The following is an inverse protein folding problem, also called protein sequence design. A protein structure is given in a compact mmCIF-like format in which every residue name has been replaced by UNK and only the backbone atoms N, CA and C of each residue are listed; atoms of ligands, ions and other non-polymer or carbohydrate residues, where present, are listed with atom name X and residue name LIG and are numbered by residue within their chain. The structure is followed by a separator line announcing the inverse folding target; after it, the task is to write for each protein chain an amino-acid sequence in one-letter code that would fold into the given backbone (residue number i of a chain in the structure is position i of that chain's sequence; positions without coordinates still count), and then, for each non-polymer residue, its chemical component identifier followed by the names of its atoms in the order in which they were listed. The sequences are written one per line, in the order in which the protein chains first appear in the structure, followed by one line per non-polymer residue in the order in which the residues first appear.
data_IF_417101933668
#
_entry.id   IF_417101933668
#
_cell.length_a   1.000
_cell.length_b   1.000
_cell.length_c   1.000
_cell.angle_alpha   90.00
_cell.angle_beta   90.00
_cell.angle_gamma   90.00
#
_symmetry.space_group_name_H-M   'P 1'
#
loop_
_entity.id
_entity.type
_entity.pdbx_description
1 polymer ?
#
# COMPACT_ATOMS: atom_id res chain seq x y z
N UNK A 1 13.51 -44.73 -18.17
CA UNK A 1 13.01 -44.15 -16.83
C UNK A 1 13.52 -43.57 -15.81
N UNK A 2 14.53 -42.55 -15.79
CA UNK A 2 14.91 -41.32 -14.59
C UNK A 2 13.99 -40.38 -14.61
N UNK A 3 13.37 -40.45 -13.64
CA UNK A 3 13.24 -38.82 -13.57
C UNK A 3 13.95 -37.96 -12.43
N UNK A 4 14.97 -36.95 -13.44
CA UNK A 4 15.83 -36.49 -12.94
C UNK A 4 14.88 -35.00 -12.03
N UNK A 5 14.40 -35.05 -10.66
CA UNK A 5 14.13 -34.05 -10.30
C UNK A 5 14.81 -33.39 -9.99
N UNK A 6 15.01 -32.33 -10.84
CA UNK A 6 15.76 -31.04 -11.02
C UNK A 6 14.55 -30.37 -9.66
N UNK A 7 15.11 -30.41 -8.31
CA UNK A 7 15.12 -29.66 -7.50
C UNK A 7 16.05 -28.96 -7.26
N UNK A 8 15.88 -27.54 -8.10
CA UNK A 8 16.82 -26.39 -8.04
C UNK A 8 16.95 -26.29 -6.49
N UNK A 9 18.15 -26.12 -6.15
CA UNK A 9 18.28 -25.54 -5.19
C UNK A 9 17.88 -24.17 -4.75
N UNK A 10 16.66 -23.37 -4.34
CA UNK A 10 16.30 -21.92 -4.58
C UNK A 10 17.62 -21.63 -3.32
N UNK A 11 18.20 -20.31 -3.77
CA UNK A 11 19.51 -20.27 -2.79
C UNK A 11 18.47 -19.19 -1.97
N UNK A 12 18.43 -19.87 -0.66
CA UNK A 12 17.26 -19.29 0.47
C UNK A 12 18.62 -18.42 0.97
N UNK A 13 17.54 -17.10 0.37
CA UNK A 13 18.19 -15.94 1.59
C UNK A 13 18.02 -15.91 2.62
N UNK A 14 18.88 -15.56 4.10
CA UNK A 14 18.86 -15.45 4.90
C UNK A 14 17.83 -14.33 5.60
N UNK A 15 17.08 -13.64 5.08
CA UNK A 15 16.32 -11.85 4.94
C UNK A 15 14.94 -12.57 4.08
N UNK A 16 14.10 -13.88 4.43
CA UNK A 16 13.42 -13.58 3.53
C UNK A 16 12.16 -12.57 3.33
N UNK A 17 12.14 -11.40 4.49
CA UNK A 17 11.20 -10.21 4.38
C UNK A 17 11.84 -9.54 3.19
N UNK A 18 13.23 -9.57 2.74
CA UNK A 18 13.37 -8.83 1.54
C UNK A 18 13.29 -9.69 0.59
N UNK A 19 13.10 -10.90 0.12
CA UNK A 19 12.60 -11.48 -0.88
C UNK A 19 11.26 -11.22 -1.08
N UNK A 20 10.68 -11.29 -0.09
CA UNK A 20 9.11 -11.11 0.22
C UNK A 20 8.38 -9.63 -0.61
N UNK A 21 9.50 -8.71 -0.19
CA UNK A 21 9.25 -7.42 -0.23
C UNK A 21 9.52 -7.49 -1.78
N UNK A 22 10.60 -7.76 -2.12
CA UNK A 22 10.74 -7.54 -3.47
C UNK A 22 10.03 -8.63 -4.69
N UNK A 23 9.31 -9.26 -4.00
CA UNK A 23 7.93 -10.07 -4.86
C UNK A 23 6.90 -9.22 -4.92
N UNK A 24 6.42 -8.66 -3.83
CA UNK A 24 5.38 -7.52 -3.47
C UNK A 24 5.85 -6.62 -4.61
N UNK A 25 6.93 -6.01 -4.85
CA UNK A 25 7.18 -4.86 -5.71
C UNK A 25 7.02 -5.49 -7.04
N UNK A 26 7.80 -6.68 -7.63
CA UNK A 26 7.61 -7.40 -8.67
C UNK A 26 6.28 -7.17 -9.22
N UNK A 27 5.10 -7.49 -8.52
CA UNK A 27 3.39 -7.69 -8.73
C UNK A 27 2.94 -6.64 -8.78
N UNK A 28 3.49 -5.60 -8.18
CA UNK A 28 2.76 -4.07 -8.00
C UNK A 28 3.21 -3.52 -9.51
N UNK A 29 4.64 -3.42 -10.18
CA UNK A 29 5.07 -2.79 -11.29
C UNK A 29 4.47 -4.09 -12.57
N UNK A 30 5.08 -4.95 -12.76
CA UNK A 30 5.59 -5.90 -13.77
C UNK A 30 3.92 -7.35 -13.66
N UNK A 31 3.53 -7.65 -12.88
CA UNK A 31 2.65 -9.10 -12.49
C UNK A 31 1.02 -9.10 -12.61
N UNK A 32 0.87 -7.71 -11.62
CA UNK A 32 -0.05 -7.38 -10.83
C UNK A 32 -0.65 -8.83 -9.75
N UNK A 33 -1.01 -8.03 -8.66
CA UNK A 33 -1.60 -8.78 -7.65
C UNK A 33 -3.31 -9.63 -7.46
N UNK A 34 -3.96 -9.89 -8.59
CA UNK A 34 -4.67 -10.61 -7.95
C UNK A 34 -5.40 -11.25 -6.92
N UNK A 35 -4.43 -11.19 -5.83
CA UNK A 35 -4.90 -12.29 -4.48
C UNK A 35 -5.41 -10.82 -3.64
N UNK A 36 -5.09 -9.92 -4.34
CA UNK A 36 -5.76 -8.51 -3.20
C UNK A 36 -7.04 -8.42 -3.91
N UNK A 37 -8.30 -7.68 -3.03
CA UNK A 37 -9.23 -7.13 -3.43
C UNK A 37 -9.37 -5.98 -3.17
N UNK A 38 -9.93 -4.84 -4.17
CA UNK A 38 -9.71 -4.85 -5.73
C UNK A 38 -8.61 -5.74 -5.87
N UNK A 39 -8.14 -6.57 -6.95
CA UNK A 39 -6.54 -6.52 -7.78
C UNK A 39 -5.84 -5.28 -8.35
N UNK A 40 -5.08 -5.62 -8.46
CA UNK A 40 -3.78 -4.57 -8.56
C UNK A 40 -3.44 -4.60 -10.11
N UNK A 41 -3.57 -4.13 -10.62
CA UNK A 41 -2.98 -4.02 -12.35
C UNK A 41 -1.51 -3.78 -11.94
N UNK A 42 -0.62 -4.54 -12.66
CA UNK A 42 0.83 -4.05 -12.72
C UNK A 42 0.88 -2.88 -13.80
N UNK A 43 1.56 -1.76 -13.24
CA UNK A 43 2.25 -0.31 -13.40
C UNK A 43 1.94 0.26 -14.81
N UNK A 44 3.18 -1.37 -15.16
CA UNK A 44 3.59 -1.30 -17.11
C UNK A 44 2.17 -1.43 -18.13
N UNK A 45 1.16 -2.24 -17.43
CA UNK A 45 0.07 -2.03 -18.09
C UNK A 45 -0.25 -1.12 -18.64
N UNK A 46 -0.52 -0.24 -17.62
CA UNK A 46 -1.76 0.92 -17.12
C UNK A 46 -2.86 0.47 -16.38
N UNK A 47 -3.33 1.41 -16.38
CA UNK A 47 -4.99 1.33 -15.75
C UNK A 47 -6.19 1.73 -17.03
N UNK A 48 -7.02 1.27 -16.50
CA UNK A 48 -8.45 1.54 -17.53
C UNK A 48 -9.15 2.63 -16.64
N UNK A 49 -8.96 2.71 -15.45
CA UNK A 49 -9.58 4.09 -14.62
C UNK A 49 -9.02 4.96 -13.66
N UNK A 50 -9.00 6.18 -13.32
CA UNK A 50 -8.41 6.60 -12.75
C UNK A 50 -8.48 6.36 -11.11
N UNK A 51 -9.80 5.63 -10.61
CA UNK A 51 -10.02 4.92 -9.37
C UNK A 51 -9.07 3.57 -9.45
N UNK A 52 -8.44 3.24 -10.48
CA UNK A 52 -7.33 1.84 -10.31
C UNK A 52 -6.09 3.24 -9.84
N UNK A 53 -5.92 3.52 -11.01
CA UNK A 53 -4.88 4.51 -10.59
C UNK A 53 -4.45 4.95 -8.88
N UNK A 54 -5.78 5.52 -8.47
CA UNK A 54 -5.63 5.55 -7.01
C UNK A 54 -5.44 4.38 -6.07
N UNK A 55 -6.02 3.21 -6.46
CA UNK A 55 -5.93 2.21 -5.46
C UNK A 55 -4.51 2.11 -5.52
N UNK A 56 -3.93 1.73 -7.17
CA UNK A 56 -2.38 1.34 -6.77
C UNK A 56 -1.44 1.95 -6.51
N UNK A 57 -2.06 3.55 -6.38
CA UNK A 57 -1.05 4.74 -5.56
C UNK A 57 -1.13 4.14 -4.29
N UNK A 58 -2.22 3.97 -3.13
CA UNK A 58 -2.46 3.34 -2.22
C UNK A 58 -1.24 2.26 -1.81
N UNK A 59 -1.94 1.39 -2.80
CA UNK A 59 -1.11 -0.45 -2.25
C UNK A 59 0.38 0.23 -2.73
N UNK A 60 1.10 1.06 -3.79
CA UNK A 60 2.19 1.50 -3.44
C UNK A 60 2.56 2.24 -2.26
N UNK A 61 1.82 3.07 -1.52
CA UNK A 61 2.69 3.66 -0.43
C UNK A 61 3.05 2.30 0.85
N UNK A 62 1.85 1.57 0.67
CA UNK A 62 2.36 0.42 1.88
C UNK A 62 3.42 -0.70 1.26
N UNK A 63 3.73 -1.17 0.18
CA UNK A 63 4.72 -1.63 -0.15
C UNK A 63 6.31 -1.07 -0.87
N UNK A 64 5.95 0.38 -0.42
CA UNK A 64 7.32 1.10 -0.38
C UNK A 64 6.98 1.54 0.85
N UNK A 65 6.55 1.05 2.10
CA UNK A 65 6.54 2.01 3.04
C UNK A 65 6.63 3.21 3.37
N UNK A 66 6.13 3.89 2.24
CA UNK A 66 5.40 5.47 2.36
C UNK A 66 6.20 6.20 1.64
N UNK A 67 7.20 5.67 1.24
CA UNK A 67 8.64 6.24 0.08
C UNK A 67 8.25 6.57 -1.02
N UNK A 68 6.96 6.06 -2.03
CA UNK A 68 6.65 6.68 -2.84
C UNK A 68 5.92 8.26 -3.17
N UNK A 69 5.58 8.39 -1.77
CA UNK A 69 4.59 9.84 -1.43
C UNK A 69 5.86 10.63 -1.38
N UNK A 70 7.37 10.55 -1.28
CA UNK A 70 8.39 11.71 -1.19
C UNK A 70 8.51 12.16 -2.58
N UNK A 71 8.41 10.86 -3.65
CA UNK A 71 9.15 10.62 -4.90
C UNK A 71 7.76 11.26 -5.76
N UNK A 72 6.59 10.55 -5.43
CA UNK A 72 5.53 11.56 -5.92
C UNK A 72 4.27 11.58 -5.31
N UNK A 73 4.12 13.19 -5.53
CA UNK A 73 2.75 13.60 -4.49
C UNK A 73 1.83 13.04 -4.58
N UNK A 74 0.83 12.28 -4.19
CA UNK A 74 -0.76 11.89 -4.61
C UNK A 74 -1.51 12.97 -4.92
N UNK A 75 -1.16 14.66 -5.39
CA UNK A 75 -1.90 15.57 -5.66
C UNK A 75 -1.80 15.24 -7.10
N UNK A 76 -0.79 15.36 -7.96
CA UNK A 76 0.08 15.13 -8.73
C UNK A 76 -1.44 14.24 -9.68
N UNK A 77 -1.80 13.04 -8.99
CA UNK A 77 -3.32 12.41 -9.71
C UNK A 77 -4.12 13.53 -10.18
N UNK A 78 -4.36 14.98 -9.62
CA UNK A 78 -5.35 15.38 -9.77
C UNK A 78 -5.04 16.86 -10.37
N UNK A 79 -3.89 17.14 -10.02
CA UNK A 79 -3.36 18.74 -10.68
C UNK A 79 -2.48 18.52 -12.45
N UNK A 80 -1.80 17.13 -12.55
CA UNK A 80 -1.46 16.75 -13.62
C UNK A 80 -2.76 16.10 -14.83
N UNK A 81 -2.69 16.22 -15.68
CA UNK A 81 -3.69 15.90 -16.96
C UNK A 81 -3.42 14.90 -17.23
N UNK A 82 -1.41 15.66 -18.02
CA UNK A 82 -1.52 14.95 -19.13
C UNK A 82 -0.67 13.54 -18.20
N UNK A 83 -0.48 13.76 -17.40
CA UNK A 83 0.17 12.22 -16.14
C UNK A 83 -0.95 11.16 -16.33
N UNK A 84 -2.10 11.69 -15.69
CA UNK A 84 -3.31 10.94 -15.83
C UNK A 84 -3.84 10.12 -17.09
N UNK A 85 -3.29 10.84 -17.94
CA UNK A 85 -3.52 10.55 -19.70
C UNK A 85 -2.95 9.27 -20.02
N UNK A 86 -1.32 9.46 -19.50
CA UNK A 86 -0.45 8.44 -20.17
C UNK A 86 -0.94 7.70 -18.82
N UNK A 87 -1.50 7.31 -17.70
CA UNK A 87 -1.73 6.49 -16.89
C UNK A 87 -2.62 5.31 -17.68
N UNK A 88 -3.76 6.06 -17.83
CA UNK A 88 -4.77 5.21 -17.96
C UNK A 88 -5.30 5.35 -19.63
N UNK A 89 -4.40 5.14 -21.23
CA UNK A 89 -3.74 5.83 -22.00
C UNK A 89 -3.17 4.47 -22.80
N UNK A 90 -3.58 3.97 -23.25
CA UNK A 90 -2.86 2.40 -24.15
C UNK A 90 -1.79 2.98 -25.26
N UNK A 91 -1.94 3.75 -25.54
CA UNK A 91 -0.51 4.23 -26.60
C UNK A 91 0.66 3.81 -26.44
N UNK A 92 1.27 4.12 -26.71
CA UNK A 92 3.10 3.47 -27.30
C UNK A 92 3.37 5.03 -26.72
N UNK A 93 3.24 6.31 -26.91
CA UNK A 93 3.62 7.22 -26.05
C UNK A 93 3.01 7.28 -24.39
N UNK A 94 1.75 6.69 -24.19
CA UNK A 94 1.67 6.73 -22.76
C UNK A 94 2.66 5.37 -22.14
N UNK A 95 2.27 4.03 -22.59
CA UNK A 95 4.17 3.18 -22.16
C UNK A 95 4.95 4.18 -22.39
N UNK A 96 5.62 4.10 -23.24
CA UNK A 96 6.60 5.42 -22.43
C UNK A 96 7.04 6.09 -21.80
N UNK A 97 5.87 6.93 -21.49
CA UNK A 97 6.02 7.73 -20.41
C UNK A 97 5.62 6.94 -19.03
N UNK A 98 4.76 5.94 -18.93
CA UNK A 98 4.68 5.72 -17.80
C UNK A 98 6.32 4.73 -17.86
N UNK A 99 6.80 4.34 -18.42
CA UNK A 99 8.40 3.63 -18.26
C UNK A 99 8.80 4.71 -17.86
N UNK A 100 9.32 5.96 -18.48
CA UNK A 100 10.10 6.95 -17.67
C UNK A 100 9.17 7.13 -16.00
N UNK A 101 8.05 6.89 -15.74
CA UNK A 101 7.67 7.29 -14.33
C UNK A 101 8.07 6.17 -13.42
N UNK A 102 8.07 5.09 -13.99
CA UNK A 102 8.25 3.42 -13.36
C UNK A 102 10.03 4.30 -13.14
N UNK A 103 10.99 4.15 -14.40
CA UNK A 103 12.43 4.32 -13.97
C UNK A 103 12.90 5.84 -12.97
N UNK A 104 12.30 6.16 -13.07
CA UNK A 104 12.72 7.47 -12.77
C UNK A 104 12.11 8.07 -11.01
N UNK A 105 10.80 7.46 -10.82
CA UNK A 105 10.08 7.55 -9.88
C UNK A 105 10.18 6.65 -8.70
N UNK A 106 9.47 5.32 -9.21
CA UNK A 106 8.63 3.89 -8.51
C UNK A 106 9.93 3.44 -8.09
N UNK A 107 10.75 3.13 -9.24
CA UNK A 107 11.68 2.19 -8.95
C UNK A 107 12.72 2.46 -7.83
N UNK A 108 13.02 4.47 -7.88
CA UNK A 108 14.00 4.77 -6.45
C UNK A 108 12.85 4.26 -5.47
N UNK A 109 11.40 4.75 -5.26
CA UNK A 109 10.88 4.37 -3.93
C UNK A 109 11.20 3.15 -3.40
N UNK A 110 11.49 1.58 -4.72
CA UNK A 110 10.92 0.85 -4.05
C UNK A 110 12.10 0.28 -3.34
N UNK A 111 13.64 0.59 -4.39
CA UNK A 111 14.70 0.76 -3.34
C UNK A 111 15.25 1.62 -2.42
N UNK A 112 14.56 2.35 -2.05
CA UNK A 112 14.06 3.28 -0.59
C UNK A 112 13.84 2.09 0.30
N UNK A 113 12.32 1.46 0.32
CA UNK A 113 12.12 0.85 1.15
C UNK A 113 12.47 -0.57 1.34
N UNK A 114 13.65 -1.57 -0.08
CA UNK A 114 14.31 -2.11 0.18
C UNK A 114 15.44 -1.68 1.38
N UNK A 115 16.65 -0.83 0.56
CA UNK A 115 17.28 -0.13 1.54
C UNK A 115 16.93 -0.27 3.28
N UNK A 116 15.65 0.94 3.34
CA UNK A 116 15.50 0.92 4.52
C UNK A 116 15.41 -0.85 5.61
N UNK A 117 14.15 -1.72 4.56
CA UNK A 117 13.91 -3.16 5.25
C UNK A 117 15.37 -3.90 5.73
N UNK A 118 16.30 -3.65 4.79
CA UNK A 118 17.94 -4.29 4.88
C UNK A 118 18.29 -3.28 5.70
N UNK A 119 18.22 -2.12 6.49
CA UNK A 119 19.22 -1.97 7.37
C UNK A 119 18.08 -1.89 8.76
N UNK A 120 17.01 -2.03 8.41
CA UNK A 120 15.82 -2.95 9.72
C UNK A 120 16.29 -4.45 9.96
N UNK A 121 16.72 -4.89 9.19
CA UNK A 121 16.23 -6.57 9.21
C UNK A 121 17.92 -7.33 9.78
N UNK A 122 17.61 -7.54 11.16
CA UNK A 122 18.86 -8.47 11.68
C UNK A 122 18.19 -9.49 10.66
N UNK A 123 19.92 -10.04 10.79
CA UNK A 123 20.24 -11.67 9.53
C UNK A 123 20.28 -12.74 10.85
N UNK A 124 19.24 -13.19 10.51
CA UNK A 124 18.64 -15.07 10.97
C UNK A 124 19.39 -16.06 10.59
N UNK A 125 20.78 -16.24 11.26
CA UNK A 125 21.55 -17.50 11.23
C UNK A 125 20.79 -18.65 11.46
N UNK A 126 21.14 -19.67 10.64
CA UNK A 126 20.56 -21.08 10.87
C UNK A 126 20.77 -21.31 11.77
N UNK A 127 19.82 -22.19 13.17
CA UNK A 127 19.80 -22.55 13.87
C UNK A 127 19.53 -21.66 15.61
N UNK A 128 19.72 -20.13 15.48
CA UNK A 128 19.13 -19.31 15.90
C UNK A 128 17.36 -18.91 16.17
N UNK A 129 16.93 -20.09 17.27
CA UNK A 129 15.46 -19.55 17.35
C UNK A 129 14.50 -20.97 16.58
N UNK A 130 15.36 -21.87 16.83
CA UNK A 130 13.96 -23.52 16.27
C UNK A 130 12.95 -23.89 17.04
N UNK A 131 12.95 -23.00 17.95
CA UNK A 131 12.11 -22.65 19.10
C UNK A 131 10.05 -22.62 18.73
N UNK A 132 10.01 -22.24 17.41
CA UNK A 132 8.65 -21.95 17.39
C UNK A 132 8.36 -22.97 16.04
N UNK A 133 9.05 -23.68 15.51
CA UNK A 133 8.79 -24.44 14.42
C UNK A 133 9.14 -24.10 13.20
N UNK A 134 8.71 -22.84 12.86
CA UNK A 134 9.44 -21.83 11.29
C UNK A 134 10.46 -21.98 11.39
N UNK A 135 10.46 -22.65 9.77
CA UNK A 135 11.95 -22.32 9.11
C UNK A 135 11.94 -21.20 7.83
N UNK A 136 12.45 -20.10 8.22
CA UNK A 136 12.39 -19.10 6.96
C UNK A 136 12.93 -19.57 6.07
N UNK A 137 13.78 -21.03 5.49
CA UNK A 137 13.71 -21.74 4.64
C UNK A 137 12.24 -22.28 3.47
N UNK A 138 11.47 -22.77 4.26
CA UNK A 138 10.11 -22.69 3.90
C UNK A 138 9.03 -21.82 3.27
N UNK A 139 9.93 -20.32 3.72
CA UNK A 139 8.57 -19.15 3.22
C UNK A 139 9.23 -19.04 1.20
N UNK A 140 7.70 -18.95 1.03
CA UNK A 140 7.72 -18.81 -0.89
C UNK A 140 7.15 -17.34 -0.74
N UNK A 141 8.02 -16.87 -1.06
CA UNK A 141 8.03 -15.11 -1.18
C UNK A 141 6.50 -14.55 -2.39
N UNK A 142 6.26 -15.77 -3.30
CA UNK A 142 5.63 -15.32 -4.24
C UNK A 142 3.85 -15.97 -3.58
N UNK A 143 3.58 -16.52 -2.34
CA UNK A 143 3.29 -17.18 -1.65
C UNK A 143 2.56 -16.49 -0.10
N UNK A 144 3.37 -16.23 0.23
CA UNK A 144 3.10 -14.98 1.35
C UNK A 144 2.45 -14.03 1.47
N UNK A 145 1.18 -13.80 2.27
CA UNK A 145 0.32 -12.72 2.35
C UNK A 145 0.89 -11.41 2.41
N UNK A 146 1.77 -11.14 3.55
CA UNK A 146 1.72 -10.24 3.99
C UNK A 146 3.05 -9.18 3.56
N UNK A 147 2.73 -8.06 3.37
CA UNK A 147 3.76 -7.55 2.62
C UNK A 147 5.39 -7.71 3.48
N UNK A 148 6.13 -7.83 2.72
CA UNK A 148 7.51 -8.07 3.74
C UNK A 148 7.49 -8.81 4.43
N UNK A 149 6.67 -9.72 4.97
CA UNK A 149 6.45 -10.52 6.40
C UNK A 149 5.65 -9.83 7.11
N UNK A 150 4.94 -8.40 7.26
CA UNK A 150 4.90 -7.74 8.19
C UNK A 150 3.10 -7.52 8.33
N UNK A 151 2.38 -8.58 9.15
CA UNK A 151 0.82 -8.50 9.49
C UNK A 151 0.48 -7.16 9.53
N UNK A 152 1.10 -6.04 10.31
CA UNK A 152 0.36 -4.90 10.84
C UNK A 152 0.41 -3.92 9.10
N UNK A 153 1.31 -4.14 8.22
CA UNK A 153 1.11 -3.88 6.87
C UNK A 153 -0.08 -4.66 5.73
N UNK A 154 -0.21 -5.94 6.20
CA UNK A 154 -1.19 -5.85 5.54
C UNK A 154 -2.84 -5.59 6.10
N UNK A 155 -2.69 -5.22 7.36
CA UNK A 155 -4.17 -4.94 7.88
C UNK A 155 -4.23 -3.33 7.46
N UNK A 156 -2.95 -2.92 7.50
CA UNK A 156 -2.90 -1.17 6.72
C UNK A 156 -3.71 -1.47 5.39
N UNK A 157 -2.89 -2.08 4.70
CA UNK A 157 -3.29 -2.42 2.99
C UNK A 157 -5.06 -2.25 3.06
N UNK A 158 -5.50 -3.46 3.93
CA UNK A 158 -6.73 -3.75 3.38
C UNK A 158 -7.96 -2.86 4.32
N UNK A 159 -7.44 -2.22 5.59
CA UNK A 159 -7.94 -0.90 6.00
C UNK A 159 -8.53 0.37 4.87
N UNK A 160 -7.09 0.68 4.62
CA UNK A 160 -7.05 2.09 3.23
C UNK A 160 -7.83 1.54 2.33
N UNK A 161 -7.64 0.26 1.53
CA UNK A 161 -8.16 0.10 0.78
C UNK A 161 -10.14 -0.23 0.69
N UNK A 162 -10.67 -0.67 1.95
CA UNK A 162 -11.46 -0.67 2.72
C UNK A 162 -12.40 0.48 2.29
N UNK A 163 -11.69 1.81 2.80
CA UNK A 163 -11.97 3.07 3.26
C UNK A 163 -12.08 3.57 1.49
N UNK A 164 -11.05 3.26 0.58
CA UNK A 164 -11.83 3.85 -0.82
C UNK A 164 -12.72 3.50 -1.44
N UNK A 165 -12.75 2.17 -0.83
CA UNK A 165 -14.04 1.58 -1.86
C UNK A 165 -15.62 1.69 -1.32
N UNK A 166 -15.67 1.75 0.02
CA UNK A 166 -16.87 2.68 0.37
C UNK A 166 -17.09 3.83 -0.04
N UNK A 167 -15.81 4.82 -0.12
CA UNK A 167 -16.58 5.93 -0.39
C UNK A 167 -16.54 5.98 -2.19
N UNK A 168 -16.45 4.99 -2.83
CA UNK A 168 -16.35 5.25 -4.17
C UNK A 168 -17.97 5.16 -4.53
N UNK A 169 -19.06 4.42 -3.71
CA UNK A 169 -20.28 4.14 -3.74
C UNK A 169 -21.07 5.49 -3.19
N UNK A 170 -20.28 6.48 -2.38
CA UNK A 170 -20.96 6.91 -1.22
C UNK A 170 -21.70 6.88 -0.37
N UNK A 171 -22.24 7.16 0.50
CA UNK A 171 -22.70 6.80 1.98
C UNK A 171 -24.40 6.35 1.69
N UNK A 172 -25.22 5.80 2.32
CA UNK A 172 -27.08 5.37 2.34
C UNK A 172 -27.19 6.70 3.07
N UNK A 173 -26.41 7.14 4.19
CA UNK A 173 -26.36 8.51 4.74
C UNK A 173 -26.19 9.05 5.77
N UNK A 174 -26.43 9.88 6.57
CA UNK A 174 -25.10 10.61 7.29
C UNK A 174 -24.56 9.64 8.18
N UNK A 175 -24.79 8.91 9.22
CA UNK A 175 -24.76 7.72 9.68
C UNK A 175 -23.50 7.03 9.31
N UNK A 176 -23.94 6.51 7.97
CA UNK A 176 -23.00 5.82 7.18
C UNK A 176 -21.42 6.26 7.17
N UNK A 177 -21.34 7.79 6.52
CA UNK A 177 -20.82 8.58 6.67
C UNK A 177 -19.86 9.18 7.76
N UNK A 178 -20.43 9.13 8.82
CA UNK A 178 -20.08 9.50 10.27
C UNK A 178 -19.57 7.97 10.72
N UNK A 179 -20.07 6.91 10.34
CA UNK A 179 -18.82 5.44 10.67
C UNK A 179 -18.13 5.49 9.95
N UNK A 180 -17.76 5.82 8.78
CA UNK A 180 -16.59 5.32 7.64
C UNK A 180 -15.54 6.70 8.15
N UNK A 181 -15.79 7.73 8.38
CA UNK A 181 -14.81 9.03 8.95
C UNK A 181 -14.30 8.26 10.31
N UNK A 182 -14.71 7.76 10.96
CA UNK A 182 -14.59 6.87 12.37
C UNK A 182 -13.21 5.78 12.00
N UNK A 183 -13.55 5.45 11.05
CA UNK A 183 -12.96 4.04 10.86
C UNK A 183 -11.88 4.70 9.80
N UNK A 184 -11.29 5.80 9.52
CA UNK A 184 -10.34 6.42 8.98
C UNK A 184 -8.91 6.17 10.03
N UNK A 185 -9.41 6.13 11.27
CA UNK A 185 -8.36 6.82 12.30
C UNK A 185 -7.55 5.61 11.99
N UNK A 186 -8.19 4.05 12.47
CA UNK A 186 -7.09 3.15 12.30
C UNK A 186 -6.65 2.85 10.67
N UNK A 187 -7.32 3.12 9.36
CA UNK A 187 -6.88 3.24 8.23
C UNK A 187 -5.35 3.91 8.07
N UNK A 188 -5.61 5.50 8.76
CA UNK A 188 -4.63 6.50 8.58
C UNK A 188 -3.25 6.48 9.93
N UNK A 189 -3.65 5.48 11.01
CA UNK A 189 -2.78 5.48 12.24
C UNK A 189 -2.95 6.92 12.98
N UNK A 190 -4.10 7.77 12.32
CA UNK A 190 -4.50 9.29 13.12
C UNK A 190 -3.44 10.00 12.67
N UNK A 191 -2.96 9.73 11.44
CA UNK A 191 -2.27 10.72 10.55
C UNK A 191 -3.76 12.36 9.97
N UNK A 192 -4.76 11.82 10.37
CA UNK A 192 -5.80 12.82 9.42
C UNK A 192 -5.91 13.88 10.50
N UNK A 193 -6.28 15.25 10.15
CA UNK A 193 -6.54 16.38 10.71
C UNK A 193 -8.04 15.79 11.75
N UNK A 194 -7.36 16.34 12.86
CA UNK A 194 -8.43 15.71 14.15
C UNK A 194 -9.96 16.55 13.70
N UNK A 195 -9.83 17.84 12.94
CA UNK A 195 -11.46 18.65 12.76
C UNK A 195 -11.58 17.94 11.61
N UNK A 196 -11.22 16.80 10.67
CA UNK A 196 -11.78 16.51 9.64
C UNK A 196 -12.69 16.36 9.29
N UNK A 197 -13.31 15.43 9.87
CA UNK A 197 -14.88 14.73 10.32
C UNK A 197 -15.71 15.98 10.66
N UNK A 198 -15.40 16.09 11.44
CA UNK A 198 -15.93 17.62 12.13
C UNK A 198 -16.41 18.45 10.75
N UNK A 199 -15.62 19.08 9.62
CA UNK A 199 -15.77 19.83 9.26
C UNK A 199 -16.24 19.01 7.98
N UNK A 200 -16.37 18.08 7.55
CA UNK A 200 -16.81 17.59 6.33
C UNK A 200 -18.73 17.15 6.78
N UNK A 201 -18.77 17.23 7.59
CA UNK A 201 -20.34 17.02 8.40
C UNK A 201 -20.64 17.91 8.04
N UNK A 202 -20.00 19.47 8.77
CA UNK A 202 -20.44 20.83 9.23
C UNK A 202 -21.32 21.65 7.72
N UNK A 203 -20.01 20.83 6.78
CA UNK A 203 -20.15 21.39 5.44
C UNK A 203 -21.29 20.88 4.92
N UNK A 204 -22.39 21.61 4.31
CA UNK A 204 -23.56 20.88 3.59
C UNK A 204 -23.32 20.39 2.66
N UNK A 205 -22.43 20.98 1.76
CA UNK A 205 -21.77 20.40 0.15
C UNK A 205 -21.22 19.37 0.19
N UNK A 206 -19.97 19.29 1.13
CA UNK A 206 -19.15 18.08 1.28
C UNK A 206 -20.09 16.82 1.84
N UNK A 207 -21.05 17.65 2.86
CA UNK A 207 -21.87 15.82 3.51
C UNK A 207 -22.72 15.21 1.87
N UNK A 208 -23.70 16.48 1.32
CA UNK A 208 -24.12 15.84 0.18
C UNK A 208 -23.38 15.07 -0.29
N UNK A 209 -22.19 15.75 -1.03
CA UNK A 209 -21.58 14.95 -2.07
C UNK A 209 -21.04 13.51 -1.57
N UNK A 210 -20.49 13.13 -0.13
CA UNK A 210 -20.55 12.34 0.55
C UNK A 210 -21.27 11.24 0.66
N UNK A 211 -22.79 11.88 0.79
CA UNK A 211 -24.02 10.75 0.78
C UNK A 211 -24.26 10.09 -0.50
N UNK A 212 -24.54 11.27 -1.32
CA UNK A 212 -25.38 11.49 -3.26
C UNK A 212 -24.05 10.40 -3.76
N UNK A 213 -24.67 8.84 -4.18
CA UNK A 213 -23.82 8.09 -4.67
C UNK A 213 -23.78 7.87 -6.05
N UNK A 214 -24.66 8.76 -6.65
CA UNK A 214 -25.45 8.60 -8.13
C UNK A 214 -24.83 10.06 -9.26
N UNK A 215 -24.32 11.08 -8.25
CA UNK A 215 -23.94 12.25 -8.82
C UNK A 215 -22.54 12.30 -9.57
N UNK A 216 -22.10 12.98 -10.98
CA UNK A 216 -21.37 12.41 -11.28
C UNK A 216 -19.69 13.88 -10.45
N UNK A 217 -20.88 14.78 -9.96
CA UNK A 217 -20.02 15.75 -9.16
C UNK A 217 -19.71 15.65 -7.80
N UNK A 218 -20.50 14.67 -7.04
CA UNK A 218 -20.67 13.86 -5.84
C UNK A 218 -19.38 12.67 -6.35
N UNK A 219 -19.57 11.90 -7.68
CA UNK A 219 -18.31 10.91 -7.44
C UNK A 219 -16.82 11.88 -8.02
N UNK A 220 -16.79 13.00 -8.14
CA UNK A 220 -15.90 13.70 -8.47
C UNK A 220 -15.17 14.59 -6.79
N UNK A 221 -15.95 14.95 -6.38
CA UNK A 221 -15.80 15.60 -4.85
C UNK A 221 -14.55 14.19 -3.88
N UNK A 222 -15.50 13.17 -4.17
CA UNK A 222 -15.25 11.77 -3.13
C UNK A 222 -13.79 11.56 -3.55
N UNK A 223 -13.37 11.47 -5.13
CA UNK A 223 -12.29 10.92 -5.85
C UNK A 223 -11.42 12.25 -5.45
N UNK A 224 -11.31 13.97 -5.48
CA UNK A 224 -10.42 14.60 -4.60
C UNK A 224 -10.08 14.36 -3.21
N UNK A 225 -11.42 14.06 -2.41
CA UNK A 225 -11.18 13.67 -1.00
C UNK A 225 -10.15 12.54 -0.83
N UNK A 226 -10.07 11.39 -1.69
CA UNK A 226 -9.43 10.27 -1.57
C UNK A 226 -7.67 10.55 -2.07
N UNK A 227 -7.65 11.46 -3.09
CA UNK A 227 -6.66 12.05 -3.77
C UNK A 227 -5.97 12.83 -2.35
N UNK A 228 -6.41 14.26 -2.27
CA UNK A 228 -5.74 15.23 -1.54
C UNK A 228 -5.60 15.00 -0.61
N UNK A 229 -6.41 14.18 0.10
CA UNK A 229 -6.36 13.76 1.78
C UNK A 229 -6.14 12.43 2.34
N UNK A 230 -6.55 11.59 1.40
CA UNK A 230 -6.58 10.24 1.90
C UNK A 230 -5.29 9.62 1.87
N UNK A 231 -4.67 9.68 0.22
CA UNK A 231 -4.00 9.06 -0.02
C UNK A 231 -2.39 9.50 0.74
N UNK A 232 -2.09 10.74 0.99
CA UNK A 232 -1.31 11.28 1.90
C UNK A 232 -1.12 10.61 3.45
N UNK A 233 -2.43 10.70 3.90
CA UNK A 233 -2.69 10.35 5.25
C UNK A 233 -2.37 9.03 5.31
N UNK A 234 -2.55 7.49 3.96
CA UNK A 234 -2.16 6.37 3.77
C UNK A 234 -0.39 6.17 4.09
N UNK A 235 -0.14 7.03 2.97
CA UNK A 235 1.34 6.85 3.14
C UNK A 235 2.19 7.03 4.32
N UNK A 236 1.49 8.27 5.32
CA UNK A 236 2.34 8.38 6.71
C UNK A 236 1.72 7.70 7.30
N UNK A 237 0.84 6.70 7.18
CA UNK A 237 0.55 5.18 7.80
C UNK A 237 1.50 4.35 8.17
N UNK A 238 1.35 4.15 6.17
CA UNK A 238 2.70 3.17 6.02
C UNK A 238 4.48 3.50 6.71
N UNK A 239 4.40 5.06 6.07
CA UNK A 239 5.55 5.44 7.02
C UNK A 239 5.74 5.00 8.76
N UNK A 240 4.68 5.12 9.34
CA UNK A 240 4.42 5.40 10.92
C UNK A 240 4.68 3.71 11.65
N UNK A 241 3.99 3.03 11.06
CA UNK A 241 4.18 1.92 11.29
C UNK A 241 5.34 0.93 11.29
N UNK A 242 6.53 1.64 11.02
CA UNK A 242 8.08 1.18 11.00
C UNK A 242 8.80 1.48 12.08
N UNK A 243 8.64 2.64 12.51
CA UNK A 243 8.50 3.53 14.01
C UNK A 243 8.14 2.61 15.04
N UNK A 244 7.28 1.59 15.38
CA UNK A 244 6.46 0.96 16.16
C UNK A 244 7.05 -0.57 16.29
N UNK A 245 7.72 -1.21 15.13
CA UNK A 245 8.09 -2.36 15.02
C UNK A 245 9.39 -2.12 15.92
N UNK A 246 10.32 -1.12 15.71
CA UNK A 246 11.80 -0.91 16.78
C UNK A 246 11.10 -1.37 18.37
N UNK A 247 10.04 -0.96 18.62
CA UNK A 247 9.63 -0.88 20.20
C UNK A 247 9.44 -2.32 20.63
N UNK A 248 8.70 -2.86 20.15
CA UNK A 248 8.84 -4.41 20.68
C UNK A 248 9.83 -5.17 20.85
N UNK A 249 11.00 -4.67 20.84
CA UNK A 249 11.79 -5.55 20.36
C UNK A 249 13.04 -5.24 21.61
N UNK A 250 12.78 -4.14 22.35
CA UNK A 250 12.90 -3.83 23.67
C UNK A 250 12.41 -4.05 24.76
N UNK A 251 11.13 -4.03 24.72
CA UNK A 251 10.17 -4.64 25.80
C UNK A 251 10.39 -6.38 26.42
N UNK A 252 10.95 -6.92 25.73
CA UNK A 252 10.82 -8.23 26.41
C UNK A 252 12.09 -8.42 27.21
N UNK A 253 13.56 -7.63 27.45
CA UNK A 253 14.56 -7.89 28.21
C UNK A 253 14.93 -7.28 29.27
N UNK A 254 13.31 -6.79 29.99
CA UNK A 254 14.05 -6.24 31.47
C UNK A 254 12.55 -6.50 31.90
N UNK A 255 12.59 -8.23 32.55
CA UNK A 255 11.86 -8.80 33.60
C UNK A 255 12.17 -10.03 34.01
N UNK A 256 13.54 -10.03 34.36
CA UNK A 256 13.86 -11.26 35.35
C UNK A 256 15.75 -10.19 35.95
N UNK A 257 14.86 -10.27 37.33
CA UNK A 257 15.74 -9.78 38.73
C UNK A 257 15.80 -8.98 39.38
N UNK A 258 15.14 -9.06 40.57
CA UNK A 258 15.23 -7.88 41.79
C UNK A 258 14.05 -8.57 42.94
#
# INVERSE_FOLDING_TARGET
MATTDESETREVSPRPALDVLHADQQRLLFEGDHRRTPPIEPFVDGFETRREVVTWWQAAAVRTFGHIAEQWEAADLSRDRALLDHLTGDSESAATQRQRILDAIVLPACQDAFNHLKAAAVERLPGENETDGFDYRDVDPQKEEHPAMRPAHAVLDRRQHEALARLWGGFEDRMAAEAWLHDLVPATHGALDREIGRNLMADRTARTHLIDGDSREAAQYRERLAIGVLLPAFAEAAKSLQGGAATQTETQSHWKQG
#
